data_IF_056579059396
#
_entry.id   IF_056579059396
#
_cell.length_a   1.000
_cell.length_b   1.000
_cell.length_c   1.000
_cell.angle_alpha   90.00
_cell.angle_beta   90.00
_cell.angle_gamma   90.00
#
_symmetry.space_group_name_H-M   'P 1'
#
loop_
_entity.id
_entity.type
_entity.pdbx_description
1 polymer ?
#
# COMPACT_ATOMS: atom_id res chain seq x y z
N UNK A 1 -22.64 2.32 -0.37
CA UNK A 1 -22.73 1.33 -0.92
C UNK A 1 -21.65 0.81 -1.31
N UNK A 2 -20.41 1.49 -1.42
CA UNK A 2 -18.52 1.32 -1.14
C UNK A 2 -18.38 1.16 -0.18
N UNK A 3 -18.68 1.59 0.87
CA UNK A 3 -18.24 1.33 2.10
C UNK A 3 -18.37 0.08 2.53
N UNK A 4 -19.78 -0.74 2.47
CA UNK A 4 -19.84 -1.90 3.09
C UNK A 4 -19.31 -2.52 1.84
N UNK A 5 -18.84 -2.41 0.73
CA UNK A 5 -17.94 -3.42 0.06
C UNK A 5 -16.46 -3.50 0.98
N UNK A 6 -16.18 -2.91 1.37
CA UNK A 6 -14.93 -2.90 2.34
C UNK A 6 -14.57 -3.54 3.48
N UNK A 7 -15.66 -2.96 4.00
CA UNK A 7 -15.91 -3.93 5.81
C UNK A 7 -16.40 -5.10 5.10
N UNK A 8 -17.12 -5.66 4.19
CA UNK A 8 -17.78 -6.99 3.85
C UNK A 8 -16.62 -7.88 3.32
N UNK A 9 -15.10 -7.03 2.63
CA UNK A 9 -14.10 -7.60 2.23
C UNK A 9 -13.26 -8.15 3.44
N UNK A 10 -13.24 -7.99 4.86
CA UNK A 10 -12.97 -8.50 5.66
C UNK A 10 -14.06 -9.69 6.33
N UNK A 11 -14.97 -9.36 5.99
CA UNK A 11 -16.13 -10.55 6.63
C UNK A 11 -16.54 -11.34 5.87
N UNK A 12 -16.20 -11.32 4.46
CA UNK A 12 -17.19 -12.30 3.25
C UNK A 12 -16.05 -13.34 2.78
N UNK A 13 -15.01 -13.27 3.59
CA UNK A 13 -13.91 -14.35 3.43
C UNK A 13 -14.15 -15.86 3.63
N UNK A 14 -15.33 -16.75 3.50
CA UNK A 14 -15.34 -17.92 3.79
C UNK A 14 -16.28 -18.36 2.62
N UNK A 15 -17.38 -17.95 1.73
CA UNK A 15 -18.01 -18.63 1.03
C UNK A 15 -17.53 -18.02 -0.31
N UNK A 16 -16.96 -16.91 -0.65
CA UNK A 16 -15.80 -16.40 -1.83
C UNK A 16 -14.83 -17.51 -1.68
N UNK A 17 -14.17 -17.69 -0.67
CA UNK A 17 -13.17 -18.35 -0.54
C UNK A 17 -13.39 -19.73 -0.71
N UNK A 18 -14.62 -20.41 -0.37
CA UNK A 18 -15.11 -21.86 -0.57
C UNK A 18 -14.97 -21.27 -2.45
N UNK A 19 -15.90 -20.81 -2.57
CA UNK A 19 -15.90 -20.52 -4.04
C UNK A 19 -14.88 -20.10 -5.11
N UNK A 20 -13.50 -19.83 -4.58
CA UNK A 20 -12.50 -19.73 -4.94
C UNK A 20 -11.88 -20.99 -4.42
N UNK A 21 -11.59 -21.69 -3.67
CA UNK A 21 -11.61 -22.93 -3.30
C UNK A 21 -12.07 -24.23 -4.71
N UNK A 22 -13.41 -23.59 -4.84
CA UNK A 22 -13.95 -24.47 -5.66
C UNK A 22 -13.80 -24.52 -7.12
N UNK A 23 -13.66 -23.58 -7.40
CA UNK A 23 -13.03 -23.32 -9.05
C UNK A 23 -11.69 -23.17 -9.25
N UNK A 24 -10.70 -22.89 -8.31
CA UNK A 24 -9.48 -23.46 -8.11
C UNK A 24 -9.27 -24.72 -8.19
N UNK A 25 -10.89 -25.95 -7.53
CA UNK A 25 -11.27 -26.58 -7.40
C UNK A 25 -11.20 -27.60 -8.77
N UNK A 26 -12.03 -26.88 -9.51
CA UNK A 26 -12.42 -26.88 -11.09
C UNK A 26 -11.11 -26.82 -11.99
N UNK A 27 -10.01 -25.96 -11.32
CA UNK A 27 -9.47 -25.97 -12.39
C UNK A 27 -8.36 -26.92 -12.16
N UNK A 28 -8.57 -27.60 -10.95
CA UNK A 28 -7.38 -28.98 -10.23
C UNK A 28 -8.75 -30.06 -10.76
N UNK A 29 -9.44 -29.92 -11.66
CA UNK A 29 -9.91 -31.17 -11.92
C UNK A 29 -9.07 -31.28 -12.95
N UNK A 30 -8.38 -30.69 -13.69
CA UNK A 30 -6.47 -31.04 -14.15
C UNK A 30 -5.78 -31.36 -13.59
N UNK A 31 -5.55 -31.11 -12.41
CA UNK A 31 -4.67 -31.09 -10.95
C UNK A 31 -4.92 -32.21 -10.47
N UNK A 32 -4.67 -33.60 -10.42
CA UNK A 32 -5.04 -34.77 -9.38
C UNK A 32 -4.94 -34.07 -7.85
N UNK A 33 -5.92 -34.60 -7.38
CA UNK A 33 -5.94 -34.68 -5.73
C UNK A 33 -4.59 -35.13 -4.92
N UNK A 34 -3.59 -35.72 -5.56
CA UNK A 34 -2.33 -36.04 -5.51
C UNK A 34 -1.21 -34.63 -5.50
N UNK A 35 -1.80 -33.48 -6.38
CA UNK A 35 -1.00 -32.47 -6.36
C UNK A 35 -1.54 -31.25 -5.02
N UNK A 36 -2.57 -31.64 -4.88
CA UNK A 36 -2.98 -30.93 -3.53
C UNK A 36 -2.35 -31.42 -2.26
N UNK A 37 -2.35 -32.88 -2.11
CA UNK A 37 -1.39 -33.55 -1.14
C UNK A 37 0.01 -33.14 -1.18
N UNK A 38 0.33 -32.82 -2.29
CA UNK A 38 1.95 -32.18 -2.36
C UNK A 38 2.18 -31.15 -2.08
N UNK A 39 1.55 -30.26 -2.72
CA UNK A 39 1.76 -29.11 -2.33
C UNK A 39 1.59 -28.57 -1.06
N UNK A 40 0.74 -29.09 -0.21
CA UNK A 40 0.48 -29.22 1.29
C UNK A 40 1.86 -29.75 1.68
N UNK A 41 1.94 -31.08 1.12
CA UNK A 41 3.71 -31.63 2.04
C UNK A 41 4.65 -30.76 1.48
N UNK A 42 4.81 -29.85 0.76
CA UNK A 42 5.76 -28.77 0.38
C UNK A 42 5.81 -27.67 0.81
N UNK A 43 4.94 -27.37 1.33
CA UNK A 43 4.84 -26.73 2.84
C UNK A 43 5.70 -26.63 3.79
N UNK A 44 6.16 -27.93 4.16
CA UNK A 44 6.67 -28.56 4.97
C UNK A 44 8.46 -28.36 4.82
N UNK A 45 8.60 -28.33 3.60
CA UNK A 45 10.27 -28.05 3.04
C UNK A 45 10.05 -26.96 2.18
N UNK A 46 11.46 -25.83 1.61
CA UNK A 46 11.70 -25.11 1.16
C UNK A 46 12.07 -26.00 -0.01
N UNK A 47 11.83 -25.29 -1.57
CA UNK A 47 11.91 -25.94 -3.11
C UNK A 47 13.01 -24.89 -3.38
N UNK A 48 13.52 -25.12 -4.15
CA UNK A 48 14.33 -24.22 -4.89
C UNK A 48 14.10 -23.98 -6.16
N UNK A 49 14.19 -22.81 -7.14
CA UNK A 49 13.93 -23.46 -8.92
C UNK A 49 13.94 -24.19 -9.43
N UNK A 50 15.02 -25.28 -9.15
CA UNK A 50 15.57 -26.00 -10.12
C UNK A 50 14.88 -27.59 -9.35
N UNK A 51 14.79 -27.23 -8.28
CA UNK A 51 13.96 -28.69 -7.44
C UNK A 51 12.51 -28.59 -8.26
N UNK A 52 11.97 -27.54 -8.78
CA UNK A 52 10.38 -27.09 -8.55
C UNK A 52 10.32 -27.63 -10.18
N UNK A 53 10.92 -27.20 -10.79
CA UNK A 53 11.28 -27.46 -12.48
C UNK A 53 11.64 -29.12 -12.45
N UNK A 54 12.14 -29.63 -12.09
CA UNK A 54 12.42 -30.84 -11.88
C UNK A 54 11.31 -31.72 -11.65
N UNK A 55 10.56 -31.17 -10.39
CA UNK A 55 9.58 -31.80 -10.04
C UNK A 55 8.42 -31.51 -11.11
N UNK A 56 8.15 -30.72 -11.64
CA UNK A 56 7.15 -30.35 -13.03
C UNK A 56 7.37 -31.54 -13.88
N UNK A 57 8.77 -31.56 -13.93
CA UNK A 57 9.14 -32.61 -15.13
C UNK A 57 8.45 -33.97 -14.81
N UNK A 58 8.91 -34.43 -13.67
CA UNK A 58 8.51 -35.57 -12.81
C UNK A 58 7.04 -36.15 -13.11
N UNK A 59 6.06 -35.01 -12.78
CA UNK A 59 4.84 -35.23 -13.32
C UNK A 59 4.25 -34.95 -14.81
N UNK A 60 4.93 -35.24 -15.59
CA UNK A 60 4.70 -35.20 -17.05
C UNK A 60 4.29 -33.88 -17.28
N UNK A 61 4.15 -33.13 -16.82
CA UNK A 61 3.87 -31.34 -17.53
C UNK A 61 4.46 -30.97 -18.71
N UNK A 62 3.37 -30.47 -19.12
CA UNK A 62 3.65 -30.21 -21.07
C UNK A 62 4.92 -29.21 -20.60
N UNK A 63 5.91 -29.26 -21.90
CA UNK A 63 7.23 -28.41 -21.77
C UNK A 63 7.08 -26.68 -22.22
N UNK A 64 6.05 -26.74 -22.46
CA UNK A 64 5.45 -25.18 -22.88
C UNK A 64 4.93 -24.72 -21.93
N UNK A 65 4.29 -25.28 -21.03
CA UNK A 65 3.77 -25.36 -19.46
C UNK A 65 4.47 -24.72 -19.01
N UNK A 66 6.00 -25.78 -18.54
CA UNK A 66 7.34 -25.69 -17.86
C UNK A 66 7.77 -24.29 -18.50
N UNK A 67 7.96 -23.80 -19.60
CA UNK A 67 8.96 -22.68 -19.88
C UNK A 67 7.60 -21.52 -19.36
N UNK A 68 6.58 -21.87 -19.78
CA UNK A 68 5.92 -20.56 -19.18
C UNK A 68 6.26 -20.21 -17.29
N UNK A 69 6.26 -21.03 -16.45
CA UNK A 69 6.28 -21.20 -15.25
C UNK A 69 7.92 -20.52 -14.92
N UNK A 70 8.48 -21.15 -15.80
CA UNK A 70 10.32 -20.43 -16.03
C UNK A 70 10.35 -18.82 -16.20
N UNK A 71 9.30 -18.66 -17.48
CA UNK A 71 9.13 -16.77 -17.45
C UNK A 71 8.86 -16.15 -16.78
N UNK A 72 7.82 -17.09 -15.72
CA UNK A 72 7.37 -16.01 -14.89
C UNK A 72 8.01 -16.15 -13.68
N UNK A 73 8.69 -16.82 -13.26
CA UNK A 73 10.01 -17.38 -12.16
C UNK A 73 10.86 -16.17 -12.78
N UNK A 74 11.44 -16.40 -13.50
CA UNK A 74 12.47 -15.13 -14.59
C UNK A 74 11.33 -13.68 -14.34
N UNK A 75 10.56 -13.18 -14.75
CA UNK A 75 9.80 -12.23 -15.14
C UNK A 75 9.60 -11.83 -13.31
N UNK A 76 9.10 -12.87 -12.32
CA UNK A 76 9.34 -12.29 -10.76
C UNK A 76 10.76 -12.26 -10.34
N UNK A 77 11.99 -12.62 -11.05
CA UNK A 77 13.13 -12.42 -10.76
C UNK A 77 13.43 -11.20 -10.99
N UNK A 78 13.68 -10.55 -11.85
CA UNK A 78 13.89 -9.80 -13.20
C UNK A 78 12.81 -8.01 -12.30
N UNK A 79 11.46 -8.70 -11.96
CA UNK A 79 10.56 -7.61 -11.27
C UNK A 79 11.26 -7.20 -10.13
N UNK A 80 12.02 -6.12 -9.93
CA UNK A 80 12.90 -5.50 -8.57
C UNK A 80 13.65 -4.14 -9.11
N UNK A 81 13.52 -3.70 -10.30
CA UNK A 81 14.63 -2.49 -10.62
C UNK A 81 14.14 -0.66 -9.71
N UNK A 82 12.96 -1.54 -8.76
CA UNK A 82 12.54 -0.03 -7.63
C UNK A 82 11.87 -0.43 -6.49
N UNK A 83 11.66 -1.43 -6.09
CA UNK A 83 11.31 -1.59 -4.98
C UNK A 83 12.16 -1.66 -3.63
N UNK A 84 11.95 -1.14 -2.68
CA UNK A 84 12.93 -0.38 -1.73
C UNK A 84 13.02 -2.11 -0.75
N UNK A 85 13.87 -2.18 -0.75
CA UNK A 85 13.96 -2.87 0.77
C UNK A 85 14.05 -2.74 2.07
N UNK A 86 13.18 -3.19 2.79
CA UNK A 86 13.10 -2.50 4.37
C UNK A 86 14.17 -2.39 5.07
N UNK A 87 15.51 -3.17 4.36
CA UNK A 87 16.55 -3.36 5.26
C UNK A 87 17.40 -1.88 4.97
N UNK A 88 17.25 -1.18 3.64
CA UNK A 88 17.93 -0.04 3.12
C UNK A 88 17.64 1.40 4.38
N UNK A 89 16.39 1.00 5.05
CA UNK A 89 15.85 2.08 6.12
C UNK A 89 15.84 1.64 7.18
N UNK A 90 16.50 0.04 7.95
CA UNK A 90 16.97 -0.44 8.73
C UNK A 90 17.98 0.20 8.76
N UNK A 91 19.32 0.21 7.83
CA UNK A 91 20.29 -0.16 7.38
C UNK A 91 20.74 1.48 7.97
N UNK A 92 19.72 2.30 7.53
CA UNK A 92 19.57 4.16 8.05
C UNK A 92 19.49 4.13 9.09
N UNK A 93 18.84 3.46 9.97
CA UNK A 93 18.27 3.91 11.27
C UNK A 93 19.75 3.21 11.93
N UNK A 94 20.37 1.40 11.44
CA UNK A 94 21.80 1.54 12.54
C UNK A 94 22.63 2.44 12.30
N UNK A 95 22.65 2.91 11.29
CA UNK A 95 23.34 4.44 11.06
C UNK A 95 23.56 5.38 12.04
N UNK A 96 21.88 5.76 12.06
CA UNK A 96 21.81 6.85 13.66
C UNK A 96 22.48 6.12 14.38
N UNK A 97 22.17 4.91 15.00
CA UNK A 97 22.45 4.16 16.13
C UNK A 97 23.74 3.82 16.58
N UNK A 98 25.01 4.38 15.57
CA UNK A 98 26.15 4.13 15.56
C UNK A 98 26.83 5.75 16.29
N UNK A 99 27.42 6.20 17.44
CA UNK A 99 28.42 7.32 17.35
C UNK A 99 29.32 7.73 16.70
N UNK A 100 29.20 8.47 15.71
CA UNK A 100 29.48 8.75 14.65
C UNK A 100 29.85 9.78 14.50
N UNK A 101 30.71 10.56 14.25
CA UNK A 101 31.10 11.87 14.34
C UNK A 101 29.96 12.62 13.42
N UNK A 102 29.05 14.03 13.76
CA UNK A 102 28.55 14.62 12.92
C UNK A 102 28.93 14.66 11.19
N UNK A 103 29.93 15.26 10.60
CA UNK A 103 30.39 15.30 9.22
C UNK A 103 30.25 14.07 8.93
N UNK A 104 30.74 12.61 9.06
CA UNK A 104 30.86 11.31 8.80
C UNK A 104 29.08 10.77 8.76
N UNK A 105 28.24 11.33 10.09
CA UNK A 105 26.98 11.05 10.05
C UNK A 105 26.48 11.35 8.66
N UNK A 106 26.82 12.89 8.39
CA UNK A 106 25.94 13.51 7.32
C UNK A 106 26.29 12.84 5.96
N UNK A 107 27.55 12.71 5.94
CA UNK A 107 28.22 12.49 4.47
C UNK A 107 27.90 10.54 4.13
N UNK A 108 28.01 9.71 4.92
CA UNK A 108 26.94 8.24 4.81
C UNK A 108 25.56 8.65 4.75
N UNK A 109 24.99 9.85 5.26
CA UNK A 109 23.30 9.74 4.89
C UNK A 109 23.33 10.35 3.49
N UNK A 110 23.73 11.21 3.12
CA UNK A 110 23.84 11.84 1.91
C UNK A 110 24.28 10.92 0.77
N UNK A 111 25.53 10.44 1.21
CA UNK A 111 25.14 8.94 -0.09
C UNK A 111 24.77 8.02 -0.42
N UNK A 112 23.57 7.44 0.98
CA UNK A 112 22.43 6.94 1.36
C UNK A 112 21.04 7.95 0.11
N UNK A 113 21.64 9.03 0.10
CA UNK A 113 20.44 10.05 -0.54
C UNK A 113 20.46 9.31 -1.97
N UNK A 114 21.92 10.03 -2.20
CA UNK A 114 22.76 10.04 -3.68
C UNK A 114 22.19 8.54 -4.41
N UNK A 115 22.68 7.50 -3.70
CA UNK A 115 21.88 6.31 -4.35
C UNK A 115 20.71 5.94 -4.63
N UNK A 116 19.82 7.26 -3.94
CA UNK A 116 18.52 6.90 -3.76
C UNK A 116 17.80 7.99 -4.81
N UNK A 117 18.31 8.86 -5.75
CA UNK A 117 17.85 9.04 -6.81
C UNK A 117 17.55 8.96 -8.18
N UNK A 118 16.94 7.42 -8.11
CA UNK A 118 16.72 6.85 -8.62
C UNK A 118 14.88 6.62 -8.48
N UNK A 119 14.69 6.73 -7.10
CA UNK A 119 13.15 5.96 -6.60
C UNK A 119 12.11 6.86 -7.39
N UNK A 120 10.99 6.61 -7.92
CA UNK A 120 10.10 7.42 -8.72
C UNK A 120 8.59 7.30 -7.41
N UNK A 121 8.83 7.45 -6.32
CA UNK A 121 8.17 6.78 -5.37
C UNK A 121 7.88 8.10 -4.41
N UNK A 122 6.42 9.14 -4.20
CA UNK A 122 6.12 9.88 -3.52
C UNK A 122 5.68 9.75 -1.76
N UNK A 123 5.16 8.02 -1.67
CA UNK A 123 5.12 7.70 -0.20
C UNK A 123 6.30 7.76 0.62
N UNK A 124 7.49 6.90 -0.17
CA UNK A 124 8.51 6.68 0.48
C UNK A 124 9.78 7.49 0.46
N UNK A 125 9.10 8.89 -0.55
CA UNK A 125 9.92 9.99 -0.74
C UNK A 125 9.65 10.94 1.01
N UNK A 126 8.12 10.78 1.22
CA UNK A 126 7.63 11.60 2.48
C UNK A 126 8.22 11.04 3.39
N UNK A 127 8.26 10.10 3.71
CA UNK A 127 9.02 9.00 4.97
C UNK A 127 9.93 9.50 5.24
N UNK A 128 11.13 9.69 3.95
CA UNK A 128 12.38 9.88 4.28
C UNK A 128 12.79 11.30 4.01
N UNK A 129 11.97 11.81 3.34
CA UNK A 129 12.04 13.57 3.79
C UNK A 129 11.86 13.86 5.34
N UNK A 130 10.94 13.29 5.83
CA UNK A 130 10.61 13.53 7.06
C UNK A 130 11.93 13.02 8.10
N UNK A 131 12.68 11.75 7.62
CA UNK A 131 13.53 11.39 8.64
C UNK A 131 14.67 12.30 8.34
N UNK A 132 15.06 13.06 6.98
CA UNK A 132 16.58 13.73 6.92
C UNK A 132 16.31 15.24 7.63
N UNK A 133 14.94 15.36 7.48
CA UNK A 133 14.05 16.79 8.12
C UNK A 133 14.84 16.84 9.63
N UNK A 134 14.26 15.68 10.64
CA UNK A 134 15.00 15.29 11.48
C UNK A 134 16.49 15.26 11.98
N UNK A 135 17.16 15.20 11.04
CA UNK A 135 18.93 15.19 10.61
C UNK A 135 19.05 16.73 10.87
N UNK A 136 18.00 17.55 10.23
CA UNK A 136 18.60 19.21 9.99
C UNK A 136 18.03 19.68 11.30
N UNK A 137 18.77 20.78 11.35
CA UNK A 137 18.17 21.79 12.43
C UNK A 137 16.96 22.81 11.87
N UNK A 138 16.07 22.28 10.73
CA UNK A 138 15.66 23.19 9.73
C UNK A 138 13.83 22.98 10.13
N UNK A 139 13.42 23.71 11.41
CA UNK A 139 12.11 23.35 11.87
C UNK A 139 10.98 23.72 10.76
N UNK A 140 11.23 24.64 9.99
CA UNK A 140 10.45 24.41 8.66
C UNK A 140 10.25 23.49 7.73
N UNK A 141 11.07 22.96 7.40
CA UNK A 141 11.19 21.74 6.70
C UNK A 141 10.87 20.91 7.61
N UNK A 142 10.93 20.34 8.96
CA UNK A 142 10.55 19.24 9.78
C UNK A 142 8.68 19.24 10.09
N UNK A 143 8.38 20.73 10.09
CA UNK A 143 6.67 20.92 9.59
C UNK A 143 6.17 20.50 8.37
N UNK A 144 6.61 21.29 7.50
CA UNK A 144 6.17 20.74 5.92
C UNK A 144 6.88 18.88 5.64
N UNK A 145 7.38 18.33 6.45
CA UNK A 145 7.77 16.93 5.77
C UNK A 145 6.82 16.31 6.65
N UNK A 146 6.76 16.54 8.22
CA UNK A 146 5.92 16.27 8.99
C UNK A 146 4.73 15.99 8.18
N UNK A 147 3.82 16.99 8.07
CA UNK A 147 2.56 17.19 7.08
C UNK A 147 2.45 16.59 6.06
N UNK A 148 2.85 16.46 5.19
CA UNK A 148 3.20 16.02 4.19
C UNK A 148 3.07 14.51 4.68
N UNK A 149 4.19 13.47 5.62
CA UNK A 149 3.99 12.26 5.51
C UNK A 149 2.68 11.96 6.85
N UNK A 150 2.03 12.90 7.38
CA UNK A 150 0.75 12.64 7.76
C UNK A 150 -0.68 12.47 6.91
N UNK A 151 -0.38 12.91 5.59
CA UNK A 151 -1.30 13.20 4.90
C UNK A 151 -1.68 12.31 3.86
N UNK A 152 -0.49 11.40 3.33
CA UNK A 152 -0.58 9.98 2.66
C UNK A 152 -1.38 9.17 2.82
N UNK A 153 -2.11 8.65 1.54
CA UNK A 153 -2.81 7.44 2.14
C UNK A 153 -1.93 6.37 2.69
N UNK A 154 -2.65 5.71 4.28
CA UNK A 154 -2.84 4.81 5.14
C UNK A 154 -1.93 3.49 4.50
N UNK A 155 -1.78 3.27 3.45
CA UNK A 155 -1.55 2.08 2.64
C UNK A 155 -0.30 2.55 1.55
N UNK A 156 0.26 3.44 1.83
CA UNK A 156 0.76 4.06 0.41
C UNK A 156 2.31 3.11 0.47
N UNK A 157 2.86 2.54 1.51
CA UNK A 157 4.18 1.99 1.79
C UNK A 157 4.26 0.23 1.05
N UNK A 158 2.85 -0.02 1.38
CA UNK A 158 2.24 -1.34 1.22
C UNK A 158 2.45 -1.55 -0.65
N UNK A 159 2.35 -0.59 -1.04
CA UNK A 159 2.45 -0.55 -2.69
C UNK A 159 4.55 -1.14 -3.23
N UNK A 160 4.96 -0.68 -2.40
CA UNK A 160 6.47 -0.73 -1.88
C UNK A 160 7.69 -1.28 -1.55
N UNK A 161 7.26 -1.85 -0.35
CA UNK A 161 7.75 -2.72 0.70
C UNK A 161 7.53 -4.12 0.70
N UNK A 162 8.65 -4.77 -0.05
CA UNK A 162 8.83 -6.20 -0.50
C UNK A 162 8.17 -6.91 0.94
N UNK A 163 7.39 -8.06 0.46
CA UNK A 163 7.00 -8.97 1.44
C UNK A 163 7.71 -9.85 0.49
N UNK A 164 8.82 -10.52 1.98
CA UNK A 164 9.27 -11.97 1.85
C UNK A 164 9.20 -12.51 3.12
N UNK A 165 9.55 -13.82 3.25
CA UNK A 165 9.33 -14.72 4.44
C UNK A 165 9.64 -13.95 5.78
N UNK A 166 10.63 -13.17 5.60
CA UNK A 166 11.15 -11.91 7.25
C UNK A 166 10.86 -10.31 6.83
N UNK A 167 9.63 -10.22 5.91
CA UNK A 167 9.54 -8.89 6.05
C UNK A 167 8.35 -8.51 7.22
N UNK A 168 7.53 -9.73 7.70
CA UNK A 168 7.17 -9.00 8.86
C UNK A 168 7.80 -8.40 10.54
N UNK A 169 8.75 -9.24 10.08
CA UNK A 169 9.71 -9.52 11.31
C UNK A 169 10.72 -8.24 11.02
N UNK A 170 11.18 -7.90 9.91
CA UNK A 170 12.07 -6.60 9.52
C UNK A 170 10.78 -5.64 9.25
N UNK A 171 9.91 -5.49 9.33
CA UNK A 171 9.06 -4.18 9.66
C UNK A 171 8.70 -3.50 11.19
N UNK A 172 8.41 -4.40 11.80
CA UNK A 172 8.81 -4.77 13.02
C UNK A 172 9.81 -3.82 13.80
N UNK A 173 10.79 -4.67 13.32
CA UNK A 173 12.50 -4.01 13.98
C UNK A 173 12.54 -2.39 13.26
N UNK A 174 11.81 -2.35 12.22
CA UNK A 174 12.00 -1.01 11.49
C UNK A 174 11.29 0.33 12.41
N UNK A 175 10.07 -0.03 12.60
CA UNK A 175 9.11 0.64 13.31
C UNK A 175 9.72 0.35 15.03
N UNK A 176 10.61 -0.14 15.43
CA UNK A 176 11.02 0.04 16.26
C UNK A 176 12.46 0.83 16.79
N UNK A 177 12.56 0.43 15.53
CA UNK A 177 14.13 2.04 15.42
C UNK A 177 13.40 3.21 15.19
N UNK A 178 12.50 3.31 14.22
CA UNK A 178 11.59 4.26 13.68
C UNK A 178 11.30 5.23 15.25
N UNK A 179 10.79 4.20 16.13
CA UNK A 179 10.51 5.10 17.39
C UNK A 179 11.11 5.52 18.34
N UNK A 180 12.57 4.69 18.43
CA UNK A 180 13.38 4.89 19.20
C UNK A 180 14.22 6.42 18.46
N UNK A 181 14.22 6.59 17.34
CA UNK A 181 14.65 7.53 16.35
C UNK A 181 13.73 8.76 16.96
N UNK A 182 12.69 9.06 16.73
CA UNK A 182 11.69 9.96 17.25
C UNK A 182 11.87 10.33 18.65
N UNK A 183 11.88 9.64 19.53
CA UNK A 183 12.62 9.63 21.08
C UNK A 183 13.37 10.61 20.85
N UNK A 184 14.76 10.05 20.59
CA UNK A 184 16.16 10.86 20.56
C UNK A 184 15.77 11.92 20.06
N UNK A 185 14.95 12.89 19.06
CA UNK A 185 14.68 13.36 18.42
C UNK A 185 13.66 14.41 18.88
N UNK A 186 13.06 14.22 20.60
CA UNK A 186 11.73 14.91 21.06
C UNK A 186 11.77 16.32 20.73
N UNK A 187 13.17 16.81 21.08
CA UNK A 187 12.95 18.35 21.21
C UNK A 187 12.92 19.10 19.74
N UNK A 188 12.88 18.43 18.85
CA UNK A 188 13.05 18.75 17.65
C UNK A 188 11.23 18.83 17.08
N UNK A 189 10.28 18.10 17.58
CA UNK A 189 9.36 17.73 17.50
C UNK A 189 8.62 17.77 19.13
N UNK A 190 8.84 19.19 19.85
CA UNK A 190 8.16 19.50 21.09
C UNK A 190 6.96 18.62 20.98
N UNK A 191 6.24 19.19 20.04
CA UNK A 191 4.56 18.69 19.95
C UNK A 191 4.15 17.31 20.76
N UNK A 192 4.06 16.44 21.51
CA UNK A 192 3.56 15.06 21.80
C UNK A 192 2.52 14.50 20.66
N UNK A 193 1.66 15.68 20.10
CA UNK A 193 0.40 14.64 19.68
C UNK A 193 1.10 14.60 18.58
N UNK A 194 1.81 15.83 17.58
CA UNK A 194 2.39 15.54 16.53
C UNK A 194 3.09 14.10 16.75
N UNK A 195 4.11 13.69 17.47
CA UNK A 195 5.09 12.95 17.72
C UNK A 195 4.11 11.38 17.27
N UNK A 196 2.69 11.35 18.11
CA UNK A 196 2.07 9.93 18.18
C UNK A 196 0.92 10.50 17.13
N UNK A 197 0.40 11.31 16.32
CA UNK A 197 -0.16 11.58 14.95
C UNK A 197 1.42 10.54 13.89
N UNK A 198 2.29 11.18 13.77
CA UNK A 198 3.54 10.14 13.42
C UNK A 198 3.70 8.86 13.17
N UNK A 199 3.95 8.50 14.33
CA UNK A 199 3.61 6.85 14.92
C UNK A 199 2.09 6.25 14.28
N UNK A 200 1.17 6.69 14.82
CA UNK A 200 0.45 6.05 14.01
C UNK A 200 -0.13 6.39 12.41
N UNK A 201 0.38 7.05 12.25
CA UNK A 201 0.69 7.14 10.32
C UNK A 201 1.40 6.31 9.86
N UNK A 202 2.98 5.98 10.13
CA UNK A 202 3.74 5.08 9.66
C UNK A 202 3.31 3.96 9.98
N UNK A 203 2.50 3.25 11.16
CA UNK A 203 2.64 2.19 11.24
C UNK A 203 1.23 2.16 10.32
N UNK A 204 0.09 2.65 10.45
CA UNK A 204 -0.70 2.45 9.27
C UNK A 204 -0.39 2.02 7.80
N UNK A 205 1.18 2.54 7.37
CA UNK A 205 1.25 2.68 6.30
C UNK A 205 2.03 1.42 5.68
N UNK A 206 2.31 0.57 6.83
CA UNK A 206 2.63 -1.03 6.61
C UNK A 206 1.39 -1.69 6.83
N UNK A 207 0.53 -1.41 7.83
CA UNK A 207 -0.42 -2.57 7.80
C UNK A 207 -1.77 -2.35 6.99
N UNK A 208 -2.20 -3.85 6.75
CA UNK A 208 -3.80 -3.90 6.70
C UNK A 208 -4.38 -3.94 7.77
N UNK A 209 -5.33 -3.82 8.45
CA UNK A 209 -6.77 -3.98 9.23
C UNK A 209 -6.83 -5.46 9.02
N UNK A 210 -6.07 -6.11 9.77
CA UNK A 210 -6.47 -7.71 10.17
C UNK A 210 -5.99 -7.61 11.18
N UNK A 211 -6.75 -7.25 11.99
CA UNK A 211 -7.20 -7.81 13.49
C UNK A 211 -5.84 -7.93 14.50
N UNK A 212 -4.26 -7.40 13.84
CA UNK A 212 -3.15 -7.71 15.23
C UNK A 212 -3.15 -5.93 16.02
N UNK A 213 -3.64 -6.10 16.67
CA UNK A 213 -4.13 -5.00 18.17
C UNK A 213 -1.97 -5.33 18.28
N UNK A 214 -1.63 -4.15 17.37
CA UNK A 214 0.53 -4.08 18.16
C UNK A 214 -0.03 -3.71 19.34
N UNK A 215 0.09 -4.01 20.37
CA UNK A 215 0.27 -3.25 21.63
C UNK A 215 1.34 -1.88 21.83
N UNK A 216 1.45 -1.57 20.88
CA UNK A 216 3.02 -0.53 21.11
C UNK A 216 2.28 1.06 20.40
N UNK A 217 1.11 1.36 19.75
CA UNK A 217 0.98 2.29 20.17
C UNK A 217 -0.05 2.69 21.12
N UNK A 218 -0.31 3.94 21.76
CA UNK A 218 -0.94 4.66 22.66
C UNK A 218 -2.38 4.92 21.94
N UNK A 219 -2.94 4.37 21.18
CA UNK A 219 -4.23 4.54 20.25
C UNK A 219 -4.63 6.03 21.54
N UNK A 220 -4.96 6.93 20.06
CA UNK A 220 -5.30 7.80 21.05
C UNK A 220 -6.90 7.35 21.29
N UNK A 221 -7.08 7.63 22.65
CA UNK A 221 -8.92 7.48 22.86
C UNK A 221 -9.77 8.20 21.74
N UNK A 222 -11.11 7.77 21.52
CA UNK A 222 -12.08 8.17 21.03
C UNK A 222 -12.55 9.21 21.22
N UNK A 223 -12.18 9.99 22.92
CA UNK A 223 -12.42 11.23 23.19
C UNK A 223 -11.23 12.36 22.85
N UNK A 224 -10.02 11.56 22.70
CA UNK A 224 -9.02 12.52 21.92
C UNK A 224 -9.42 12.89 20.79
N UNK A 225 -9.59 11.82 19.91
CA UNK A 225 -9.54 12.07 18.71
C UNK A 225 -10.89 12.55 18.19
N UNK A 226 -12.04 12.94 19.03
CA UNK A 226 -13.08 14.11 18.91
C UNK A 226 -13.05 15.52 19.11
N UNK A 227 -11.82 15.39 20.02
CA UNK A 227 -11.45 16.46 20.85
C UNK A 227 -10.20 17.07 19.49
N UNK A 228 -9.37 16.53 19.25
CA UNK A 228 -8.45 17.35 18.42
C UNK A 228 -8.87 17.43 17.52
N UNK A 229 -9.69 16.27 16.52
CA UNK A 229 -9.90 16.53 14.83
C UNK A 229 -11.33 17.88 15.02
N UNK A 230 -11.44 18.50 16.40
CA UNK A 230 -12.51 19.67 16.26
C UNK A 230 -11.58 20.61 16.27
N UNK A 231 -10.33 20.58 16.28
CA UNK A 231 -9.52 21.76 16.78
C UNK A 231 -9.36 22.72 15.59
N UNK A 232 -8.98 23.90 15.85
CA UNK A 232 -8.35 24.64 13.96
C UNK A 232 -7.35 24.10 13.71
N UNK A 233 -6.08 24.16 14.91
CA UNK A 233 -4.64 23.64 14.36
C UNK A 233 -4.67 22.41 13.80
N UNK A 234 -5.31 21.50 14.38
CA UNK A 234 -4.95 20.17 13.75
C UNK A 234 -6.27 19.45 13.27
N UNK A 235 -7.37 19.80 13.04
CA UNK A 235 -8.37 19.68 12.59
C UNK A 235 -8.40 19.59 11.30
N UNK A 236 -8.50 21.16 10.94
CA UNK A 236 -8.73 21.29 9.58
C UNK A 236 -6.92 21.32 8.37
N UNK A 237 -5.86 21.10 9.56
CA UNK A 237 -4.84 20.97 8.22
C UNK A 237 -4.65 19.66 8.33
N UNK A 238 -5.10 18.61 9.13
CA UNK A 238 -5.02 17.25 8.82
C UNK A 238 -6.31 16.43 8.83
N UNK A 239 -7.26 17.13 8.27
CA UNK A 239 -8.54 16.16 8.35
C UNK A 239 -8.40 15.01 7.96
N UNK A 240 -7.53 14.63 6.68
CA UNK A 240 -7.18 13.03 5.69
C UNK A 240 -6.63 12.35 7.12
N UNK A 241 -5.80 12.57 7.84
CA UNK A 241 -5.65 11.86 8.95
C UNK A 241 -6.55 11.72 10.07
N UNK A 242 -7.51 12.27 10.44
CA UNK A 242 -8.21 12.45 11.76
C UNK A 242 -9.58 11.56 11.26
N UNK A 243 -9.91 11.81 10.01
CA UNK A 243 -10.66 10.77 8.90
C UNK A 243 -9.96 9.50 9.13
N UNK A 244 -8.77 9.19 8.48
CA UNK A 244 -8.48 7.50 8.66
C UNK A 244 -8.33 6.76 10.05
N UNK A 245 -7.68 8.00 11.05
CA UNK A 245 -8.10 7.27 12.54
C UNK A 245 -9.89 7.13 13.26
N UNK A 246 -10.75 7.67 12.53
CA UNK A 246 -11.69 7.34 12.99
C UNK A 246 -12.70 6.23 12.14
N UNK A 247 -11.87 5.77 10.76
CA UNK A 247 -12.31 4.96 9.75
C UNK A 247 -12.40 3.51 10.97
N UNK A 248 -13.52 2.64 10.81
CA UNK A 248 -13.08 1.35 11.70
C UNK A 248 -13.48 1.46 12.89
N UNK A 249 -13.29 2.70 13.31
CA UNK A 249 -13.39 2.86 14.95
C UNK A 249 -14.80 3.61 15.64
N UNK A 250 -15.47 4.07 14.61
CA UNK A 250 -16.60 4.92 14.95
C UNK A 250 -17.54 4.60 14.02
N UNK A 251 -18.71 5.24 14.15
CA UNK A 251 -19.85 4.94 12.88
C UNK A 251 -19.14 5.98 11.51
N UNK A 252 -19.96 5.11 10.19
CA UNK A 252 -19.80 5.84 9.21
C UNK A 252 -19.77 7.13 9.05
N UNK A 253 -20.98 7.50 9.43
CA UNK A 253 -21.83 8.84 8.96
C UNK A 253 -20.45 9.53 10.07
N UNK A 254 -20.03 9.47 11.27
CA UNK A 254 -19.35 10.15 12.55
C UNK A 254 -17.95 10.20 12.02
N UNK A 255 -17.47 9.42 10.81
CA UNK A 255 -16.03 9.53 9.77
C UNK A 255 -16.46 10.45 8.33
N UNK A 256 -17.36 10.19 8.23
CA UNK A 256 -17.60 11.05 7.04
C UNK A 256 -17.59 12.60 7.36
N UNK A 257 -18.51 13.08 8.65
CA UNK A 257 -18.69 14.20 8.99
C UNK A 257 -16.98 15.12 8.84
N UNK A 258 -15.92 14.26 9.31
CA UNK A 258 -14.74 14.79 9.05
C UNK A 258 -14.44 15.43 7.66
N UNK A 259 -14.77 14.73 6.40
CA UNK A 259 -14.40 15.04 5.25
C UNK A 259 -16.17 16.29 5.15
N UNK A 260 -16.97 15.96 4.83
CA UNK A 260 -17.88 16.82 4.91
C UNK A 260 -17.49 18.40 5.53
N UNK A 261 -17.29 18.59 6.76
CA UNK A 261 -16.65 19.75 6.96
C UNK A 261 -15.48 20.34 6.49
N UNK A 262 -14.42 19.39 6.02
CA UNK A 262 -13.13 20.12 5.39
C UNK A 262 -13.27 20.13 4.29
N UNK A 263 -13.59 19.07 3.48
CA UNK A 263 -13.50 18.89 2.11
C UNK A 263 -14.68 20.02 1.55
N UNK A 264 -14.42 21.19 1.25
CA UNK A 264 -15.47 22.22 0.70
C UNK A 264 -14.41 22.53 -1.19
N UNK A 265 -15.64 22.60 -1.83
CA UNK A 265 -14.85 23.16 -3.51
C UNK A 265 -13.26 24.06 -3.22
N UNK A 266 -13.16 24.91 -2.02
CA UNK A 266 -11.97 25.54 -2.27
C UNK A 266 -11.12 24.67 -1.68
N UNK A 267 -11.29 24.26 -0.43
CA UNK A 267 -9.86 22.93 0.24
C UNK A 267 -9.62 22.09 -0.73
N UNK A 268 -10.74 21.41 -2.11
CA UNK A 268 -10.54 20.74 -2.39
C UNK A 268 -9.83 21.12 -4.54
N UNK A 269 -9.74 22.69 -4.39
CA UNK A 269 -9.14 23.01 -5.44
C UNK A 269 -7.57 23.03 -5.03
N UNK A 270 -7.37 23.64 -3.63
CA UNK A 270 -6.05 23.42 -2.96
C UNK A 270 -5.01 22.36 -2.39
N UNK A 271 -6.09 20.72 -2.69
CA UNK A 271 -5.45 20.02 -2.02
C UNK A 271 -4.31 19.40 -3.18
N UNK A 272 -3.46 18.83 -2.70
CA UNK A 272 -2.44 18.18 -3.20
C UNK A 272 -2.97 16.27 -3.66
N UNK A 273 -1.96 16.19 -4.37
CA UNK A 273 -2.64 14.89 -5.21
C UNK A 273 -2.32 13.65 -4.48
N UNK A 274 -1.50 13.64 -3.82
CA UNK A 274 -1.25 12.41 -2.73
C UNK A 274 -2.49 12.59 -1.43
N UNK A 275 -2.64 13.66 -1.61
CA UNK A 275 -4.35 13.93 -0.41
C UNK A 275 -5.90 13.21 -0.74
N UNK A 276 -5.70 12.38 -2.25
CA UNK A 276 -6.86 13.01 -3.08
C UNK A 276 -7.49 11.74 -2.88
N UNK A 277 -6.95 10.76 -1.81
CA UNK A 277 -7.59 9.18 -1.50
C UNK A 277 -8.91 9.70 -0.69
N UNK A 278 -8.94 10.66 -0.49
CA UNK A 278 -9.75 11.09 0.67
C UNK A 278 -11.45 11.09 -0.14
N UNK A 279 -11.36 11.11 -1.77
CA UNK A 279 -12.44 11.19 -2.66
C UNK A 279 -12.92 10.11 -2.64
N UNK A 280 -12.03 8.95 -2.15
CA UNK A 280 -12.86 7.59 -1.87
C UNK A 280 -13.98 7.39 -1.36
N UNK A 281 -14.14 8.50 -0.29
CA UNK A 281 -14.79 8.26 0.46
C UNK A 281 -16.13 9.12 0.34
N UNK A 282 -16.27 10.45 -0.34
CA UNK A 282 -16.94 11.39 -0.48
C UNK A 282 -16.87 12.06 -1.93
N UNK A 283 -18.35 11.56 -2.17
CA UNK A 283 -18.71 12.58 -3.81
C UNK A 283 -19.89 13.66 -3.35
N UNK A 284 -19.58 14.73 -3.61
CA UNK A 284 -20.61 15.73 -2.94
C UNK A 284 -21.38 16.23 -4.11
N UNK A 285 -22.66 16.22 -4.31
CA UNK A 285 -23.31 16.35 -5.62
C UNK A 285 -23.46 17.66 -6.12
N UNK A 286 -22.77 18.49 -5.53
CA UNK A 286 -22.25 20.16 -6.21
C UNK A 286 -21.50 20.22 -7.49
N UNK A 287 -22.21 20.56 -8.41
CA UNK A 287 -21.78 20.85 -9.71
C UNK A 287 -20.31 21.22 -9.97
N UNK A 288 -19.78 22.56 -8.64
CA UNK A 288 -18.86 23.47 -9.18
C UNK A 288 -17.57 22.63 -7.98
N UNK A 289 -18.16 21.55 -7.15
CA UNK A 289 -17.38 20.49 -6.29
C UNK A 289 -16.98 19.73 -7.53
N UNK A 290 -17.56 19.04 -8.56
CA UNK A 290 -17.79 17.61 -9.18
C UNK A 290 -16.72 18.38 -10.35
N UNK A 291 -16.81 19.97 -10.96
CA UNK A 291 -15.85 20.19 -11.82
C UNK A 291 -14.01 20.39 -10.80
N UNK A 292 -14.33 20.86 -9.70
CA UNK A 292 -13.15 21.00 -9.74
C UNK A 292 -12.31 19.48 -9.33
N UNK A 293 -13.27 18.49 -8.46
CA UNK A 293 -12.85 17.02 -8.43
C UNK A 293 -12.68 16.51 -9.87
N UNK A 294 -12.86 16.83 -10.63
CA UNK A 294 -12.52 15.75 -12.09
C UNK A 294 -11.43 16.34 -12.44
N UNK A 295 -11.36 17.85 -13.02
CA UNK A 295 -10.22 18.61 -12.92
C UNK A 295 -8.64 17.69 -12.12
N UNK A 296 -8.69 17.88 -10.98
CA UNK A 296 -7.73 17.26 -10.06
C UNK A 296 -7.65 15.59 -10.40
N UNK A 297 -8.80 14.64 -10.60
CA UNK A 297 -8.55 13.32 -10.70
C UNK A 297 -8.32 12.90 -12.39
N UNK A 298 -7.73 14.30 -13.28
CA UNK A 298 -7.21 14.47 -14.35
C UNK A 298 -5.95 14.39 -14.23
N UNK A 299 -5.79 15.50 -12.91
CA UNK A 299 -4.21 15.87 -12.72
C UNK A 299 -3.67 14.68 -12.57
N UNK A 300 -3.96 13.69 -11.41
CA UNK A 300 -3.79 12.66 -10.93
C UNK A 300 -3.50 11.82 -11.74
N UNK A 301 -4.53 11.20 -12.99
CA UNK A 301 -4.20 10.31 -13.79
C UNK A 301 -2.88 10.09 -15.16
N UNK A 302 -2.27 11.13 -14.73
CA UNK A 302 -0.74 11.78 -15.56
C UNK A 302 0.58 11.04 -14.25
N UNK A 303 -0.10 10.75 -12.98
CA UNK A 303 1.16 9.75 -12.48
C UNK A 303 0.68 8.70 -12.89
N UNK A 304 1.93 7.84 -13.14
CA UNK A 304 2.23 6.53 -13.66
C UNK A 304 2.44 6.05 -12.63
N UNK A 305 1.95 6.36 -11.22
CA UNK A 305 2.44 4.98 -9.69
C UNK A 305 1.37 4.70 -9.72
N UNK A 306 1.25 3.00 -9.15
CA UNK A 306 0.54 1.76 -8.78
C UNK A 306 -0.68 2.73 -7.98
N UNK A 307 -0.52 3.47 -6.79
CA UNK A 307 -0.74 3.79 -5.69
C UNK A 307 -2.12 5.07 -6.52
N UNK A 308 -1.64 5.74 -7.07
CA UNK A 308 -2.54 6.67 -8.05
C UNK A 308 -3.29 6.30 -8.59
N UNK A 309 -2.95 4.85 -9.44
CA UNK A 309 -3.86 4.25 -10.36
C UNK A 309 -4.83 3.50 -9.71
N UNK A 310 -4.42 2.76 -8.29
CA UNK A 310 -5.53 2.49 -7.71
C UNK A 310 -6.91 2.92 -6.92
N UNK A 311 -5.95 4.30 -6.85
CA UNK A 311 -7.21 5.66 -6.52
C UNK A 311 -8.53 5.37 -7.79
N UNK A 312 -7.64 6.02 -8.63
CA UNK A 312 -8.51 6.13 -9.80
C UNK A 312 -9.30 5.07 -10.45
N UNK A 313 -8.90 3.83 -10.30
CA UNK A 313 -9.76 2.91 -10.11
C UNK A 313 -11.03 2.79 -9.49
N UNK A 314 -10.70 2.57 -8.27
CA UNK A 314 -11.68 2.53 -7.38
C UNK A 314 -12.73 3.70 -7.07
N UNK A 315 -12.59 5.03 -7.57
CA UNK A 315 -13.34 6.00 -8.01
C UNK A 315 -14.09 5.88 -9.44
N UNK A 316 -13.54 5.41 -10.62
CA UNK A 316 -14.27 5.45 -11.44
C UNK A 316 -14.91 4.09 -11.64
N UNK A 317 -15.92 3.46 -10.36
CA UNK A 317 -16.31 2.73 -10.43
C UNK A 317 -17.73 3.05 -10.24
N UNK A 318 -17.95 4.34 -9.72
CA UNK A 318 -18.95 5.69 -9.81
C UNK A 318 -18.82 5.71 -11.90
N UNK A 319 -20.43 5.47 -12.54
CA UNK A 319 -19.96 5.62 -14.07
C UNK A 319 -20.38 7.04 -14.09
N UNK A 320 -20.44 8.56 -13.31
CA UNK A 320 -20.24 9.70 -13.97
C UNK A 320 -18.72 9.78 -13.82
N UNK A 321 -17.80 9.54 -12.60
CA UNK A 321 -16.88 9.78 -12.80
C UNK A 321 -15.71 9.19 -13.39
N UNK A 322 -16.54 7.91 -14.45
CA UNK A 322 -16.09 7.43 -15.10
C UNK A 322 -15.56 8.33 -16.77
N UNK A 323 -17.01 8.09 -16.44
CA UNK A 323 -17.71 9.19 -18.34
C UNK A 323 -16.66 10.35 -18.12
N UNK A 324 -16.51 11.07 -16.96
CA UNK A 324 -15.76 12.33 -17.21
C UNK A 324 -14.10 11.69 -17.35
N UNK A 325 -13.64 10.78 -17.02
CA UNK A 325 -12.30 11.01 -16.72
C UNK A 325 -12.05 9.84 -18.09
N UNK A 326 -13.05 9.42 -19.17
CA UNK A 326 -12.98 9.02 -20.08
C UNK A 326 -12.83 9.64 -21.24
N UNK A 327 -13.26 11.05 -21.19
CA UNK A 327 -12.84 12.60 -22.42
C UNK A 327 -11.51 12.73 -21.63
N UNK A 328 -10.85 12.49 -20.42
CA UNK A 328 -9.36 13.34 -19.95
C UNK A 328 -8.29 12.62 -20.26
N UNK A 329 -8.49 11.23 -20.29
CA UNK A 329 -7.54 10.29 -20.32
C UNK A 329 -8.69 9.00 -21.51
N UNK A 330 -7.48 8.85 -22.24
CA UNK A 330 -8.38 8.07 -22.84
C UNK A 330 -8.35 5.90 -23.01
N UNK A 331 -7.24 5.85 -21.90
CA UNK A 331 -7.33 4.42 -21.20
C UNK A 331 -8.24 4.50 -20.26
N UNK A 332 -8.85 5.56 -20.05
CA UNK A 332 -9.98 4.84 -19.43
C UNK A 332 -11.37 4.93 -19.68
N UNK A 333 -11.26 5.12 -21.03
CA UNK A 333 -12.13 4.58 -21.91
C UNK A 333 -12.97 3.08 -22.02
N UNK A 334 -12.04 2.34 -21.65
CA UNK A 334 -12.03 0.73 -21.47
C UNK A 334 -12.99 0.75 -20.76
N UNK A 335 -13.63 -0.60 -21.05
CA UNK A 335 -14.29 -1.34 -19.74
C UNK A 335 -13.41 -1.54 -17.79
N UNK A 336 -14.11 -1.47 -16.90
CA UNK A 336 -13.51 -0.70 -15.77
C UNK A 336 -12.75 -2.22 -15.97
N UNK A 337 -13.57 -3.54 -15.90
CA UNK A 337 -12.69 -5.08 -15.39
C UNK A 337 -11.80 -4.83 -16.54
N UNK A 338 -11.45 -3.90 -17.20
CA UNK A 338 -10.19 -4.12 -18.03
C UNK A 338 -9.32 -3.61 -17.35
N UNK A 339 -9.57 -2.64 -17.25
CA UNK A 339 -8.35 -1.51 -16.77
C UNK A 339 -8.01 -2.09 -15.21
N UNK A 340 -9.46 -2.64 -14.51
CA UNK A 340 -9.03 -3.33 -13.29
C UNK A 340 -7.82 -4.68 -13.28
N UNK A 341 -8.37 -5.18 -14.47
CA UNK A 341 -7.44 -6.48 -14.53
C UNK A 341 -6.24 -6.25 -14.94
N UNK A 342 -6.11 -5.27 -15.67
CA UNK A 342 -4.67 -4.97 -16.67
C UNK A 342 -3.42 -4.13 -15.52
N UNK A 343 -4.20 -3.38 -14.28
CA UNK A 343 -3.58 -2.53 -12.82
C UNK A 343 -3.01 -3.66 -12.17
N UNK A 344 -4.03 -4.83 -11.81
CA UNK A 344 -3.61 -5.71 -10.89
C UNK A 344 -2.27 -7.09 -11.61
N UNK A 345 -2.69 -6.91 -12.75
CA UNK A 345 -1.52 -8.05 -13.78
C UNK A 345 -0.18 -6.91 -13.38
N UNK A 346 -0.14 -5.75 -13.87
CA UNK A 346 1.11 -4.70 -13.69
C UNK A 346 1.54 -4.98 -12.54
N UNK A 347 0.82 -4.72 -11.48
CA UNK A 347 1.49 -4.72 -9.84
C UNK A 347 2.02 -6.32 -9.71
N UNK A 348 1.43 -7.18 -9.88
CA UNK A 348 1.68 -8.35 -9.80
C UNK A 348 3.46 -8.83 -10.58
N UNK A 349 3.35 -8.27 -11.75
CA UNK A 349 4.44 -8.55 -12.28
C UNK A 349 6.16 -7.39 -11.92
N UNK A 350 5.46 -6.30 -11.33
CA UNK A 350 6.60 -5.28 -10.27
C UNK A 350 6.31 -6.02 -9.15
N UNK A 351 5.97 -6.94 -8.47
CA UNK A 351 6.26 -7.52 -7.10
C UNK A 351 5.34 -6.77 -6.26
N UNK A 352 4.67 -5.89 -6.59
CA UNK A 352 3.96 -4.67 -5.68
C UNK A 352 2.39 -5.66 -4.94
N UNK A 353 2.45 -5.40 -3.79
CA UNK A 353 0.65 -5.89 -3.32
C UNK A 353 0.63 -7.29 -3.73
N UNK A 354 1.47 -8.37 -4.16
CA UNK A 354 1.38 -9.61 -4.37
C UNK A 354 0.08 -10.59 -4.20
N UNK A 355 -0.02 -10.71 -3.00
CA UNK A 355 -1.01 -11.43 -2.51
C UNK A 355 -2.46 -10.62 -2.79
N UNK A 356 -2.45 -8.93 -2.56
CA UNK A 356 -3.78 -8.33 -2.64
C UNK A 356 -4.07 -8.63 -4.53
N UNK A 357 -3.01 -8.19 -5.56
CA UNK A 357 -3.30 -8.24 -6.63
C UNK A 357 -4.14 -9.33 -7.44
N UNK A 358 -3.15 -10.51 -6.44
CA UNK A 358 -3.54 -11.76 -6.73
C UNK A 358 -5.19 -12.04 -6.22
N UNK A 359 -6.00 -11.90 -5.11
CA UNK A 359 -6.80 -11.86 -4.60
C UNK A 359 -7.96 -11.07 -5.88
N UNK A 360 -7.51 -9.84 -5.87
CA UNK A 360 -8.63 -9.05 -6.62
C UNK A 360 -8.72 -9.32 -8.03
N UNK A 361 -7.23 -10.28 -8.66
CA UNK A 361 -7.85 -10.51 -10.21
C UNK A 361 -8.47 -11.65 -10.25
N UNK A 362 -8.35 -13.04 -9.04
CA UNK A 362 -9.44 -13.93 -8.89
C UNK A 362 -10.51 -13.91 -8.69
N UNK A 363 -11.17 -12.73 -7.59
CA UNK A 363 -12.31 -11.90 -7.58
C UNK A 363 -12.80 -11.68 -8.95
N UNK A 364 -12.29 -10.80 -10.05
CA UNK A 364 -12.42 -10.40 -11.16
C UNK A 364 -12.65 -11.34 -12.23
N UNK A 365 -12.32 -12.78 -11.55
CA UNK A 365 -12.60 -14.05 -12.41
C UNK A 365 -11.52 -13.83 -13.27
N UNK A 366 -10.29 -13.52 -13.04
CA UNK A 366 -9.17 -13.82 -14.07
C UNK A 366 -8.36 -15.20 -13.60
N UNK A 367 -8.88 -16.26 -13.96
CA UNK A 367 -8.32 -17.27 -13.58
C UNK A 367 -7.56 -18.22 -14.88
N UNK A 368 -6.64 -17.55 -15.52
CA UNK A 368 -6.08 -18.11 -16.19
C UNK A 368 -4.62 -18.59 -15.76
N UNK A 369 -4.47 -19.62 -17.19
CA UNK A 369 -2.60 -20.77 -16.09
C UNK A 369 -2.05 -19.08 -15.19
N UNK A 370 -1.63 -18.17 -15.59
CA UNK A 370 -0.54 -16.93 -15.26
C UNK A 370 -0.69 -16.97 -13.59
N UNK A 371 -1.94 -16.59 -13.79
CA UNK A 371 -3.13 -16.31 -12.01
C UNK A 371 -2.66 -17.66 -10.95
N UNK A 372 -3.23 -18.74 -11.97
CA UNK A 372 -3.00 -19.91 -11.10
C UNK A 372 -0.86 -20.22 -10.75
N UNK A 373 -0.24 -19.65 -11.89
CA UNK A 373 0.58 -20.07 -11.19
C UNK A 373 1.51 -18.77 -10.45
N UNK A 374 1.10 -17.95 -10.35
CA UNK A 374 1.52 -17.08 -9.36
C UNK A 374 1.03 -17.35 -7.85
N UNK A 375 -0.62 -17.78 -7.72
CA UNK A 375 -0.75 -18.45 -6.51
C UNK A 375 -0.01 -19.53 -6.01
N UNK A 376 0.05 -20.58 -7.37
CA UNK A 376 0.98 -21.87 -6.75
C UNK A 376 2.46 -21.64 -6.36
N UNK A 377 3.01 -20.69 -6.83
CA UNK A 377 4.47 -20.50 -6.95
C UNK A 377 4.43 -19.36 -5.14
N UNK A 378 3.54 -18.92 -4.80
CA UNK A 378 3.76 -18.25 -3.66
C UNK A 378 3.35 -19.39 -2.58
N UNK A 379 2.29 -20.27 -2.65
CA UNK A 379 2.23 -21.18 -1.57
C UNK A 379 2.95 -21.82 -0.98
N UNK A 380 4.13 -22.41 -2.04
CA UNK A 380 5.27 -23.49 -2.01
C UNK A 380 6.83 -22.64 -1.46
N UNK A 381 6.20 -21.07 -1.53
CA UNK A 381 7.84 -20.81 -1.00
C UNK A 381 8.54 -20.05 -2.38
N UNK A 382 7.98 -20.65 -3.89
CA UNK A 382 9.43 -20.69 -4.64
C UNK A 382 9.51 -19.07 -4.89
N UNK A 383 8.59 -17.99 -4.56
CA UNK A 383 8.35 -16.84 -4.95
C UNK A 383 9.00 -16.07 -3.92
N UNK A 384 9.14 -16.85 -2.62
CA UNK A 384 9.59 -16.18 -0.95
C UNK A 384 10.90 -16.21 -0.98
#
# INVERSE_FOLDING_TARGET
>A
MFILSFIREVSLNQDRYNELQMKIKSCKSNLNSEWIAKINAFKQGKLDELGFIQLMKSYKIPKDEIAKVQELIQTWKKGNQGAISIDNWIDFFNLYAEELPKEKKYMKIKEYLNKRNTEKNEGLRAVDDFILSLYSDNYAWIKRSSKKMLTYHPQSLRYFVQRNKNSEEKIKNFLNLFNKYLISNERKLDDPLLRLMIQNQINSMFFVPMGVQLEMAKSLSLSDLRQNSSSHIWGVSYFDFWFNQFLGRTSFEESQDILDKNLTTQTLSGLETWRLWVLLFTIKGEDSWRKVMIKKLGELSKLKDPLSREILISLMRDSTIKSELSKVNSDFSYPLFRIERQHYRECLNNRSLFSYCLSRLIELGDIDNTVIWFYVLDQVGVLQ
#
